data_IF_291951142838
#
_entry.id   IF_291951142838
#
_cell.length_a   1.000
_cell.length_b   1.000
_cell.length_c   1.000
_cell.angle_alpha   90.00
_cell.angle_beta   90.00
_cell.angle_gamma   90.00
#
_symmetry.space_group_name_H-M   'P 1'
#
loop_
_entity.id
_entity.type
_entity.pdbx_description
1 polymer ?
#
# COMPACT_ATOMS: atom_id res chain seq x y z
N UNK A 1 -17.49 -20.22 -28.04
CA UNK A 1 -16.52 -21.03 -27.68
C UNK A 1 -15.64 -20.59 -25.80
N UNK A 2 -16.63 -20.78 -25.03
CA UNK A 2 -16.07 -20.06 -23.63
C UNK A 2 -15.13 -21.51 -22.95
N UNK A 3 -13.49 -21.17 -23.22
CA UNK A 3 -12.39 -21.57 -22.41
C UNK A 3 -12.46 -21.81 -21.09
N UNK A 4 -12.42 -23.01 -20.70
CA UNK A 4 -12.52 -23.54 -19.46
C UNK A 4 -10.83 -23.21 -18.84
N UNK A 5 -11.04 -22.46 -17.90
CA UNK A 5 -9.58 -21.78 -17.42
C UNK A 5 -9.17 -23.40 -16.97
N UNK A 6 -7.84 -23.28 -17.13
CA UNK A 6 -6.84 -24.66 -16.70
C UNK A 6 -6.60 -24.79 -15.24
N UNK A 7 -7.36 -25.70 -14.89
CA UNK A 7 -7.16 -26.14 -12.92
C UNK A 7 -6.04 -25.40 -12.42
N UNK A 8 -4.65 -25.24 -12.99
CA UNK A 8 -3.91 -24.60 -12.43
C UNK A 8 -3.95 -22.81 -12.09
N UNK A 9 -4.14 -22.34 -13.09
CA UNK A 9 -4.65 -21.16 -13.66
C UNK A 9 -6.31 -20.71 -12.57
N UNK A 10 -6.97 -21.80 -12.59
CA UNK A 10 -8.44 -21.41 -11.35
C UNK A 10 -7.72 -21.71 -10.16
N UNK A 11 -6.83 -22.38 -9.40
CA UNK A 11 -6.33 -22.13 -8.33
C UNK A 11 -5.57 -20.72 -7.87
N UNK A 12 -5.10 -20.56 -9.07
CA UNK A 12 -3.88 -18.89 -8.64
C UNK A 12 -4.59 -17.88 -8.58
N UNK A 13 -5.72 -17.96 -8.90
CA UNK A 13 -6.89 -16.79 -8.69
C UNK A 13 -7.46 -17.26 -7.60
N UNK A 14 -8.11 -18.48 -6.95
CA UNK A 14 -8.47 -18.70 -5.91
C UNK A 14 -7.41 -18.21 -4.67
N UNK A 15 -6.50 -18.67 -4.86
CA UNK A 15 -5.44 -18.10 -3.79
C UNK A 15 -5.10 -16.89 -3.65
N UNK A 16 -4.96 -16.00 -4.91
CA UNK A 16 -4.99 -14.56 -5.11
C UNK A 16 -6.18 -13.91 -4.24
N UNK A 17 -7.24 -13.96 -4.46
CA UNK A 17 -8.45 -14.06 -4.22
C UNK A 17 -8.60 -13.84 -2.36
N UNK A 18 -8.57 -15.11 -1.74
CA UNK A 18 -8.23 -15.29 -0.86
C UNK A 18 -7.65 -14.68 0.07
N UNK A 19 -6.19 -14.43 -0.68
CA UNK A 19 -5.14 -13.31 0.17
C UNK A 19 -5.85 -12.11 -0.22
N UNK A 20 -5.75 -11.48 -0.71
CA UNK A 20 -7.15 -9.92 -1.14
C UNK A 20 -7.88 -10.05 0.50
N UNK A 21 -9.12 -11.13 0.44
CA UNK A 21 -10.16 -10.91 1.58
C UNK A 21 -9.80 -11.29 2.83
N UNK A 22 -8.36 -12.23 3.42
CA UNK A 22 -7.95 -12.18 4.40
C UNK A 22 -7.31 -10.79 4.64
N UNK A 23 -6.18 -10.21 3.96
CA UNK A 23 -5.68 -8.73 4.35
C UNK A 23 -6.51 -7.86 4.47
N UNK A 24 -7.78 -8.18 3.70
CA UNK A 24 -8.43 -6.83 4.22
C UNK A 24 -9.33 -7.25 5.26
N UNK A 25 -9.45 -8.21 5.74
CA UNK A 25 -10.11 -8.58 6.85
C UNK A 25 -9.00 -8.37 8.00
N UNK A 26 -8.24 -8.91 8.23
CA UNK A 26 -7.26 -8.51 8.96
C UNK A 26 -6.65 -7.14 9.52
N UNK A 27 -7.00 -5.99 8.27
CA UNK A 27 -6.56 -4.54 8.58
C UNK A 27 -7.88 -3.28 8.50
N UNK A 28 -8.95 -4.33 8.26
CA UNK A 28 -10.53 -3.36 7.84
C UNK A 28 -10.61 -2.27 9.08
N UNK A 29 -10.01 -2.25 10.24
CA UNK A 29 -10.40 -1.56 11.14
C UNK A 29 -9.63 -0.66 11.37
N UNK A 30 -8.56 -0.64 10.09
CA UNK A 30 -7.94 0.69 10.51
C UNK A 30 -8.74 1.58 9.75
N UNK A 31 -9.48 1.99 9.29
CA UNK A 31 -10.34 2.20 8.19
C UNK A 31 -11.27 3.92 9.39
N UNK A 32 -11.08 2.82 10.65
CA UNK A 32 -11.92 3.67 11.74
C UNK A 32 -11.20 4.50 12.32
N UNK A 33 -9.66 4.97 12.14
CA UNK A 33 -8.55 5.36 12.95
C UNK A 33 -8.64 6.80 12.42
N UNK A 34 -8.11 7.66 12.87
CA UNK A 34 -7.91 9.04 13.15
C UNK A 34 -6.86 9.39 12.08
N UNK A 35 -6.23 10.56 12.34
CA UNK A 35 -4.73 11.28 11.54
C UNK A 35 -4.35 10.89 13.61
N UNK A 36 -2.87 10.16 13.48
CA UNK A 36 -1.92 10.22 14.60
C UNK A 36 -1.14 11.41 15.06
N UNK A 37 -1.66 12.05 15.99
CA UNK A 37 -1.22 13.38 16.69
C UNK A 37 0.52 13.38 16.71
N UNK A 38 1.09 12.89 15.72
CA UNK A 38 2.69 12.49 15.77
C UNK A 38 3.12 12.90 14.24
N UNK A 39 3.62 12.23 13.66
CA UNK A 39 3.96 12.37 12.03
C UNK A 39 3.23 12.58 11.20
N UNK A 40 1.61 12.43 11.62
CA UNK A 40 0.48 12.70 10.43
C UNK A 40 -0.14 14.36 10.05
N UNK A 41 0.01 14.51 11.39
CA UNK A 41 0.11 16.08 11.55
C UNK A 41 1.40 16.81 10.48
N UNK A 42 2.15 16.37 10.56
CA UNK A 42 3.56 17.35 9.71
C UNK A 42 3.39 16.98 8.14
N UNK A 43 2.88 15.61 8.45
CA UNK A 43 3.18 14.85 6.66
C UNK A 43 1.87 15.31 6.03
N UNK A 44 0.44 15.37 6.53
CA UNK A 44 -0.60 15.47 6.19
C UNK A 44 -1.53 16.60 6.40
N UNK A 45 -1.69 16.91 7.51
CA UNK A 45 -2.87 17.79 8.25
C UNK A 45 -2.25 19.40 8.03
N UNK A 46 -1.28 19.32 8.21
CA UNK A 46 -0.19 20.89 8.52
C UNK A 46 0.63 21.09 7.33
N UNK A 47 0.69 19.97 6.29
CA UNK A 47 1.48 20.45 5.29
C UNK A 47 0.57 21.15 4.13
N UNK A 48 1.43 22.45 4.20
CA UNK A 48 0.34 23.47 2.89
C UNK A 48 0.72 22.89 1.99
N UNK A 49 1.56 22.01 1.80
CA UNK A 49 1.88 21.53 0.00
C UNK A 49 1.00 20.04 0.00
N UNK A 50 0.92 19.37 0.57
CA UNK A 50 -0.23 18.31 0.68
C UNK A 50 -1.37 18.79 0.44
N UNK A 51 -1.81 19.72 1.09
CA UNK A 51 -3.56 20.18 1.32
C UNK A 51 -3.56 20.97 -0.03
N UNK A 52 -3.04 21.36 -0.68
CA UNK A 52 -3.00 21.63 -2.51
C UNK A 52 -3.16 20.77 -3.44
N UNK A 53 -3.09 19.54 -3.08
CA UNK A 53 -3.35 18.52 -3.79
C UNK A 53 -2.21 18.41 -4.75
N UNK A 54 -2.01 17.98 -5.86
CA UNK A 54 -1.36 17.48 -7.07
C UNK A 54 -1.18 18.87 -7.93
N UNK A 55 -1.13 20.15 -7.54
CA UNK A 55 -0.67 21.54 -7.66
C UNK A 55 0.55 21.40 -8.60
N UNK A 56 1.20 22.59 -9.87
CA UNK A 56 2.38 21.96 -10.03
C UNK A 56 3.47 22.53 -8.89
N UNK A 57 3.44 23.58 -8.13
CA UNK A 57 4.23 23.58 -7.20
C UNK A 57 4.55 22.85 -6.32
N UNK A 58 3.53 22.10 -5.97
CA UNK A 58 3.70 21.05 -4.92
C UNK A 58 4.66 19.75 -5.67
N UNK A 59 4.32 19.23 -6.80
CA UNK A 59 5.38 18.29 -7.66
C UNK A 59 6.46 19.25 -7.56
N UNK A 60 6.80 20.25 -7.99
CA UNK A 60 8.44 20.77 -8.25
C UNK A 60 8.96 20.33 -6.45
N UNK A 61 8.21 21.00 -5.45
CA UNK A 61 8.88 20.60 -4.14
C UNK A 61 8.87 19.24 -3.47
N UNK A 62 8.14 18.17 -3.92
CA UNK A 62 8.17 17.02 -3.62
C UNK A 62 9.34 16.47 -3.90
N UNK A 63 10.09 16.91 -5.55
CA UNK A 63 11.39 16.29 -5.76
C UNK A 63 12.65 17.32 -5.46
N UNK A 64 12.15 18.25 -4.84
CA UNK A 64 13.57 19.68 -4.98
C UNK A 64 13.73 19.61 -3.47
N UNK A 65 13.11 19.63 -2.38
CA UNK A 65 12.84 19.41 -1.20
C UNK A 65 12.99 18.62 -0.43
N UNK A 66 13.53 18.54 1.03
CA UNK A 66 13.56 17.90 1.80
C UNK A 66 12.45 17.96 2.83
N UNK A 67 11.79 17.51 3.77
CA UNK A 67 10.90 17.86 4.26
C UNK A 67 10.57 16.64 5.62
N UNK A 68 10.29 17.46 6.76
CA UNK A 68 10.56 16.47 7.82
C UNK A 68 12.38 15.77 7.95
N UNK A 69 13.04 16.15 8.04
CA UNK A 69 14.18 15.37 7.48
C UNK A 69 14.46 14.20 6.53
N UNK A 70 13.49 14.20 5.48
CA UNK A 70 12.97 13.04 4.53
C UNK A 70 13.03 13.73 3.25
N UNK A 71 13.48 12.96 2.20
CA UNK A 71 13.18 13.33 0.44
C UNK A 71 12.51 11.82 0.34
N UNK A 72 11.60 12.16 -0.06
CA UNK A 72 10.60 10.74 -0.26
C UNK A 72 9.75 11.16 -1.56
N UNK A 73 10.12 12.02 -2.50
CA UNK A 73 8.89 12.49 -3.58
C UNK A 73 7.57 11.75 -3.48
N UNK A 74 7.56 10.55 -4.55
CA UNK A 74 6.72 9.72 -4.38
C UNK A 74 5.57 9.34 -3.47
N UNK A 75 5.81 9.52 -2.21
CA UNK A 75 5.15 9.38 -1.08
C UNK A 75 4.61 10.51 -0.85
N UNK A 76 5.26 11.83 -1.17
CA UNK A 76 4.26 13.15 -1.12
C UNK A 76 3.60 13.28 -2.43
N UNK A 77 3.68 12.72 -3.74
CA UNK A 77 2.56 12.92 -4.32
C UNK A 77 1.38 11.96 -4.16
N UNK A 78 2.12 10.71 -3.25
CA UNK A 78 1.11 9.98 -3.22
C UNK A 78 -0.49 10.07 -2.19
N UNK A 79 0.51 11.11 -1.66
CA UNK A 79 -0.63 11.89 -0.22
C UNK A 79 -1.24 12.99 -0.66
N UNK A 80 -0.86 14.18 -1.62
CA UNK A 80 -1.57 14.82 -2.54
C UNK A 80 -2.45 14.25 -3.38
N UNK A 81 -2.26 13.05 -4.12
CA UNK A 81 -3.15 12.24 -4.77
C UNK A 81 -4.47 12.25 -3.85
N UNK A 82 -4.07 11.60 -2.35
CA UNK A 82 -5.15 10.90 -1.48
C UNK A 82 -5.91 12.35 -1.27
N UNK A 83 -5.31 13.86 -1.02
CA UNK A 83 -5.68 14.64 -0.54
C UNK A 83 -6.86 14.84 -1.63
N UNK A 84 -6.68 14.94 -2.76
CA UNK A 84 -7.34 15.47 -4.13
C UNK A 84 -8.89 14.29 -4.15
N UNK A 85 -8.50 13.15 -3.55
CA UNK A 85 -9.91 12.18 -3.57
C UNK A 85 -10.35 12.40 -2.79
N UNK A 86 -10.02 12.02 -1.37
CA UNK A 86 -10.34 12.18 0.09
C UNK A 86 -10.64 13.33 0.93
N UNK A 87 -9.57 14.61 0.56
CA UNK A 87 -9.52 15.87 1.71
C UNK A 87 -8.24 14.90 3.00
N UNK A 88 -9.31 15.66 4.25
CA UNK A 88 -8.81 15.04 5.14
C UNK A 88 -9.39 14.08 5.76
N UNK A 89 -9.90 13.36 5.51
CA UNK A 89 -10.68 12.03 5.48
C UNK A 89 -9.58 11.12 5.47
N UNK A 90 -9.11 10.60 6.90
CA UNK A 90 -8.15 10.06 7.55
C UNK A 90 -8.88 8.59 6.98
N UNK A 91 -9.41 7.98 6.60
CA UNK A 91 -10.47 6.71 5.98
C UNK A 91 -10.08 6.06 4.69
N UNK A 92 -10.09 7.60 3.72
CA UNK A 92 -8.93 7.51 2.69
C UNK A 92 -7.89 7.40 2.79
N UNK A 93 -6.94 7.99 2.94
CA UNK A 93 -5.36 7.96 3.53
C UNK A 93 -5.16 6.24 4.31
N UNK A 94 -6.16 5.78 5.13
CA UNK A 94 -5.73 4.28 5.52
C UNK A 94 -5.91 3.42 4.30
N UNK A 95 -6.82 3.86 3.93
CA UNK A 95 -7.81 2.80 2.57
C UNK A 95 -6.41 2.59 1.36
N UNK A 96 -5.82 3.75 1.41
CA UNK A 96 -4.38 3.89 -0.11
C UNK A 96 -3.18 2.79 0.89
N UNK A 97 -2.90 3.21 2.50
CA UNK A 97 -2.06 2.04 3.03
C UNK A 97 -2.77 0.84 2.83
N UNK A 98 -3.72 0.24 3.02
CA UNK A 98 -4.19 -0.79 3.09
C UNK A 98 -4.25 -1.80 1.35
N UNK A 99 -4.58 -1.12 0.27
CA UNK A 99 -4.80 -0.95 -0.46
C UNK A 99 -3.06 -1.62 -1.32
N UNK A 100 -2.29 -0.42 -1.08
CA UNK A 100 -0.89 -1.45 -1.28
C UNK A 100 -0.33 -2.15 -0.34
N UNK A 101 -0.76 -2.28 0.43
CA UNK A 101 -0.31 -3.90 1.32
C UNK A 101 -0.80 -4.81 0.65
N UNK A 102 -2.31 -4.87 0.36
CA UNK A 102 -2.88 -6.15 -0.41
C UNK A 102 -2.12 -6.43 -1.93
N UNK A 103 -1.50 -4.97 -2.73
CA UNK A 103 -0.95 -5.08 -3.94
C UNK A 103 0.16 -6.24 -3.53
N UNK A 104 1.24 -4.88 -2.22
CA UNK A 104 2.54 -6.08 -1.80
C UNK A 104 2.04 -7.97 -1.85
N UNK A 105 1.17 -7.66 -1.00
CA UNK A 105 0.75 -9.44 -0.78
C UNK A 105 0.74 -10.33 -2.43
N UNK A 106 0.25 -9.33 -2.74
CA UNK A 106 -0.52 -10.29 -4.01
C UNK A 106 1.02 -10.70 -4.68
N UNK A 107 1.83 -9.24 -5.49
CA UNK A 107 2.92 -9.21 -6.12
C UNK A 107 3.88 -10.17 -5.41
N UNK A 108 4.06 -10.09 -4.09
CA UNK A 108 5.23 -11.45 -3.61
C UNK A 108 4.81 -12.89 -3.82
N UNK A 109 3.39 -13.29 -3.98
CA UNK A 109 3.11 -14.19 -4.58
C UNK A 109 3.59 -14.73 -5.53
N UNK A 110 2.91 -13.68 -6.27
CA UNK A 110 3.54 -14.20 -8.10
C UNK A 110 4.59 -13.81 -8.36
N UNK A 111 5.95 -13.34 -7.29
CA UNK A 111 7.24 -13.22 -7.35
C UNK A 111 7.31 -14.69 -7.23
N UNK A 112 7.41 -14.94 -5.98
CA UNK A 112 7.88 -16.38 -5.37
C UNK A 112 6.79 -17.65 -6.37
N UNK A 113 6.00 -17.37 -6.74
CA UNK A 113 5.46 -18.61 -7.63
C UNK A 113 6.15 -18.06 -9.41
N UNK A 114 6.48 -17.72 -9.58
CA UNK A 114 7.49 -17.39 -10.59
C UNK A 114 8.85 -17.61 -10.91
N UNK A 115 9.64 -17.21 -9.25
CA UNK A 115 11.10 -18.18 -9.04
C UNK A 115 11.13 -19.56 -8.82
N UNK A 116 9.67 -20.49 -8.50
CA UNK A 116 10.35 -21.52 -7.56
C UNK A 116 8.99 -22.53 -8.09
N UNK A 117 8.15 -21.85 -8.99
CA UNK A 117 7.14 -23.19 -9.54
C UNK A 117 6.35 -23.58 -8.34
N UNK A 118 6.35 -22.87 -7.34
CA UNK A 118 5.61 -23.27 -5.63
C UNK A 118 4.54 -23.07 -5.37
N UNK A 119 3.39 -23.51 -5.39
CA UNK A 119 2.27 -22.82 -5.55
C UNK A 119 1.43 -22.85 -4.39
N UNK A 120 1.59 -23.41 -3.60
CA UNK A 120 1.35 -23.49 -2.09
C UNK A 120 2.02 -22.86 -0.97
N UNK A 121 3.97 -23.10 -1.03
CA UNK A 121 4.69 -22.32 -0.73
C UNK A 121 4.19 -21.02 -0.75
N UNK A 122 4.35 -20.83 -1.86
CA UNK A 122 4.27 -18.98 -2.41
C UNK A 122 3.33 -18.71 -1.89
N UNK A 123 2.46 -19.36 -1.68
CA UNK A 123 0.86 -18.57 -0.97
C UNK A 123 1.12 -18.63 0.97
N UNK A 124 1.47 -19.90 1.12
CA UNK A 124 2.22 -19.94 2.59
C UNK A 124 2.38 -18.63 2.90
N UNK A 125 3.77 -18.25 2.14
CA UNK A 125 4.97 -16.82 2.61
C UNK A 125 3.92 -15.79 2.36
N UNK A 126 3.28 -16.16 1.34
CA UNK A 126 2.27 -14.23 1.37
C UNK A 126 1.27 -14.07 2.28
N UNK A 127 0.79 -15.24 3.10
CA UNK A 127 -0.53 -15.15 3.95
C UNK A 127 1.01 -14.89 5.18
N UNK A 128 1.59 -15.34 5.63
CA UNK A 128 2.72 -14.87 6.50
C UNK A 128 2.82 -13.54 6.45
N UNK A 129 3.38 -13.08 5.45
CA UNK A 129 3.53 -11.79 4.93
C UNK A 129 2.28 -10.84 5.47
N UNK A 130 1.40 -11.11 4.67
CA UNK A 130 -0.22 -10.31 4.82
C UNK A 130 -0.19 -10.08 6.38
N UNK A 131 -0.61 -11.11 7.15
CA UNK A 131 -1.06 -11.23 8.37
C UNK A 131 0.14 -10.86 9.72
N UNK A 132 2.01 -10.65 9.25
CA UNK A 132 2.54 -10.48 10.22
C UNK A 132 2.62 -9.16 10.64
N UNK A 133 2.44 -9.18 12.32
CA UNK A 133 2.81 -8.28 13.04
C UNK A 133 3.28 -7.05 13.20
N UNK A 134 4.48 -6.95 12.44
CA UNK A 134 5.73 -6.15 11.96
C UNK A 134 5.16 -5.28 10.77
N UNK A 135 4.08 -5.44 9.61
CA UNK A 135 3.42 -4.86 8.89
C UNK A 135 2.19 -4.35 9.51
N UNK A 136 1.75 -4.43 10.88
CA UNK A 136 0.88 -2.98 11.02
C UNK A 136 0.99 -1.67 11.67
N UNK A 137 2.39 -1.33 11.64
CA UNK A 137 2.72 -0.31 11.77
C UNK A 137 2.93 0.61 10.18
N UNK A 138 3.12 0.06 9.58
CA UNK A 138 3.36 0.27 8.05
C UNK A 138 2.05 0.44 7.26
N UNK A 139 0.70 0.08 7.57
CA UNK A 139 -0.42 -0.02 6.99
C UNK A 139 -1.20 0.77 7.94
N UNK A 140 -1.41 0.49 9.56
CA UNK A 140 -1.92 1.62 10.28
C UNK A 140 -1.62 2.97 10.41
N UNK A 141 -0.36 3.40 9.96
CA UNK A 141 0.32 4.68 10.64
C UNK A 141 0.66 5.21 9.15
N UNK A 142 -0.10 6.65 8.66
CA UNK A 142 -0.79 7.33 7.47
C UNK A 142 0.47 7.59 6.92
N UNK A 143 1.63 8.16 8.02
CA UNK A 143 2.93 8.91 7.64
C UNK A 143 4.43 7.50 7.04
N UNK A 144 3.59 6.26 7.57
CA UNK A 144 4.83 4.96 7.29
C UNK A 144 4.23 4.18 5.77
N UNK A 145 3.30 5.49 4.78
CA UNK A 145 3.23 4.84 3.40
C UNK A 145 4.26 5.05 3.20
N UNK A 146 5.79 5.79 2.89
CA UNK A 146 7.06 5.02 2.63
C UNK A 146 7.33 4.09 2.70
N UNK A 147 6.88 2.73 3.40
CA UNK A 147 7.49 1.50 3.65
C UNK A 147 6.32 0.51 2.54
N UNK A 148 5.24 0.77 2.54
CA UNK A 148 4.07 -0.34 1.58
C UNK A 148 4.60 0.43 0.09
N UNK A 149 5.16 1.56 -0.02
CA UNK A 149 5.09 2.07 -1.07
C UNK A 149 6.49 1.69 -1.85
N UNK A 150 7.35 1.72 -1.04
CA UNK A 150 8.57 1.15 -1.45
C UNK A 150 8.61 -0.11 -1.63
N UNK A 151 7.74 -1.35 -0.60
CA UNK A 151 8.03 -2.76 -0.80
C UNK A 151 7.42 -2.46 -2.76
N UNK A 152 6.06 -2.50 -2.88
CA UNK A 152 5.52 -2.02 -4.04
C UNK A 152 6.20 -1.69 -5.22
N UNK A 153 7.15 -0.96 -5.11
CA UNK A 153 8.35 -0.86 -6.44
C UNK A 153 9.05 -2.01 -6.12
N UNK A 154 9.34 -1.82 -5.32
CA UNK A 154 10.54 -2.79 -5.44
C UNK A 154 10.14 -4.71 -5.82
N UNK A 155 8.71 -5.23 -5.29
CA UNK A 155 8.63 -5.94 -6.35
C UNK A 155 8.24 -6.05 -7.47
N UNK A 156 8.02 -4.58 -8.01
CA UNK A 156 7.66 -4.44 -9.21
C UNK A 156 8.90 -4.84 -10.16
N UNK A 157 9.90 -4.68 -9.54
CA UNK A 157 11.24 -5.19 -10.53
C UNK A 157 12.08 -6.09 -10.16
N UNK A 158 10.85 -7.48 -9.76
CA UNK A 158 11.61 -8.74 -9.34
C UNK A 158 10.79 -9.44 -10.65
#
# INVERSE_FOLDING_TARGET
MIRVPDKGNLMRIVISLFLVVVTFLAYWQVLDHGFLNFDDTRYVTENTHITKGLAREGVVWAFTQSYASNWHPVTWLSHMLDFEIYGLDPSGHHLTNLFFHIANTILLFWVLLKMTGALWRSGFVAVLFALHPLNVESVAWIAERKNVLSTFFWFLTL
#
